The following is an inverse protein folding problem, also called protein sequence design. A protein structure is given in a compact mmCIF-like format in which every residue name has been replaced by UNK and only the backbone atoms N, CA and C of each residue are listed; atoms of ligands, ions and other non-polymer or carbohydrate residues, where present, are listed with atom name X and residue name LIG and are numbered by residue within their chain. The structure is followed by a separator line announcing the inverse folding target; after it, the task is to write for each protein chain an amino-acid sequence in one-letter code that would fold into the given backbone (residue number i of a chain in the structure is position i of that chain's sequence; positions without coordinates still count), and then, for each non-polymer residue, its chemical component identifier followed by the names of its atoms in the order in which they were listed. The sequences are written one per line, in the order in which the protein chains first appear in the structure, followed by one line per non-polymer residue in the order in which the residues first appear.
data_IF_741313364973
#
_entry.id   IF_741313364973
#
_cell.length_a   1.000
_cell.length_b   1.000
_cell.length_c   1.000
_cell.angle_alpha   90.00
_cell.angle_beta   90.00
_cell.angle_gamma   90.00
#
_symmetry.space_group_name_H-M   'P 1'
#
loop_
_entity.id
_entity.type
_entity.pdbx_description
1 polymer ?
#
# COMPACT_ATOMS: atom_id res chain seq x y z
N UNK A 1 -20.42 54.33 -15.53
CA UNK A 1 -19.64 53.56 -14.58
C UNK A 1 -19.61 52.11 -15.16
N UNK A 2 -18.74 51.49 -15.19
CA UNK A 2 -18.26 50.31 -15.75
C UNK A 2 -18.04 49.38 -15.15
N UNK A 3 -18.93 48.19 -14.49
CA UNK A 3 -18.22 47.33 -13.99
C UNK A 3 -17.43 46.40 -14.01
N UNK A 4 -16.44 46.50 -13.65
CA UNK A 4 -15.21 45.10 -13.58
C UNK A 4 -15.25 44.27 -12.92
N UNK A 5 -15.23 43.25 -14.02
CA UNK A 5 -15.56 41.62 -13.95
C UNK A 5 -14.37 41.07 -13.21
N UNK A 6 -14.53 40.72 -12.15
CA UNK A 6 -13.36 39.97 -11.34
C UNK A 6 -12.94 38.63 -11.37
N UNK A 7 -11.96 38.57 -12.34
CA UNK A 7 -11.48 37.23 -12.74
C UNK A 7 -10.63 36.83 -11.82
N UNK A 8 -11.27 35.74 -11.25
CA UNK A 8 -11.30 34.43 -10.10
C UNK A 8 -10.09 33.55 -11.13
N UNK A 9 -8.55 34.67 -11.11
CA UNK A 9 -7.36 33.12 -11.33
C UNK A 9 -7.75 31.88 -10.41
N UNK A 10 -7.90 30.57 -11.10
CA UNK A 10 -8.26 29.36 -10.24
C UNK A 10 -6.44 29.46 -10.45
N UNK A 11 -6.65 28.88 -9.00
CA UNK A 11 -5.13 29.08 -8.16
C UNK A 11 -4.79 27.43 -8.36
N UNK A 12 -3.93 26.81 -8.83
CA UNK A 12 -3.44 25.68 -8.89
C UNK A 12 -3.46 25.31 -7.38
N UNK A 13 -4.10 24.61 -6.83
CA UNK A 13 -3.70 23.82 -5.55
C UNK A 13 -2.03 23.08 -5.22
N UNK A 14 -1.15 23.94 -5.45
CA UNK A 14 0.39 22.98 -5.41
C UNK A 14 -0.34 21.68 -4.58
N UNK A 15 -0.06 20.16 -4.69
CA UNK A 15 -0.18 19.83 -3.60
C UNK A 15 0.83 20.28 -2.34
N UNK A 16 0.52 19.62 -1.26
CA UNK A 16 0.86 19.71 -0.11
C UNK A 16 2.29 18.53 -0.02
N UNK A 17 3.66 19.07 -0.41
CA UNK A 17 4.63 17.97 0.02
C UNK A 17 4.70 17.01 0.84
N UNK A 18 4.36 17.87 2.22
CA UNK A 18 4.40 17.43 3.87
C UNK A 18 3.45 16.09 3.69
N UNK A 19 2.35 16.26 3.20
CA UNK A 19 0.63 15.66 3.25
C UNK A 19 1.37 14.15 2.22
N UNK A 20 1.90 14.74 1.24
CA UNK A 20 2.26 13.58 0.70
C UNK A 20 3.50 12.38 1.06
N UNK A 21 4.14 12.76 1.59
CA UNK A 21 5.39 11.73 2.05
C UNK A 21 4.72 11.60 3.67
N UNK A 22 3.65 12.21 4.61
CA UNK A 22 3.45 11.61 5.53
C UNK A 22 2.65 10.22 5.17
N UNK A 23 1.79 10.76 3.81
CA UNK A 23 0.77 9.31 3.69
C UNK A 23 1.54 8.29 2.77
N UNK A 24 2.55 8.56 2.62
CA UNK A 24 3.52 8.01 1.35
C UNK A 24 4.25 6.86 2.90
N UNK A 25 4.69 7.43 3.97
CA UNK A 25 5.36 6.78 5.12
C UNK A 25 3.90 5.68 6.12
N UNK A 26 3.07 6.16 5.94
CA UNK A 26 1.94 5.60 6.76
C UNK A 26 1.40 4.07 5.45
N UNK A 27 1.51 4.34 4.17
CA UNK A 27 1.39 3.15 3.40
C UNK A 27 2.79 2.38 3.68
N UNK A 28 4.11 3.04 3.63
CA UNK A 28 5.24 1.85 4.04
C UNK A 28 4.60 1.21 5.00
N UNK A 29 4.72 1.71 6.70
CA UNK A 29 4.39 0.79 7.44
C UNK A 29 3.15 -0.18 7.57
N UNK A 30 2.11 0.06 6.61
CA UNK A 30 1.24 -0.88 6.52
C UNK A 30 1.85 -1.93 5.76
N UNK A 31 2.55 -1.90 4.35
CA UNK A 31 3.59 -2.48 3.58
C UNK A 31 4.40 -3.26 4.64
N UNK A 32 5.26 -2.66 5.59
CA UNK A 32 6.08 -3.82 6.35
C UNK A 32 5.16 -4.74 7.03
N UNK A 33 4.15 -3.88 7.70
CA UNK A 33 2.88 -5.22 8.67
C UNK A 33 2.55 -6.30 7.99
N UNK A 34 2.30 -5.71 6.85
CA UNK A 34 1.97 -6.88 5.72
C UNK A 34 2.79 -7.84 4.85
N UNK A 35 3.75 -7.51 5.04
CA UNK A 35 5.19 -8.24 4.73
C UNK A 35 5.20 -9.58 5.63
N UNK A 36 5.49 -8.47 7.27
CA UNK A 36 6.17 -9.43 8.12
C UNK A 36 4.66 -10.69 8.18
N UNK A 37 3.35 -10.30 8.38
CA UNK A 37 2.01 -11.09 8.49
C UNK A 37 1.99 -12.23 7.10
N UNK A 38 2.56 -11.89 6.35
CA UNK A 38 2.54 -12.77 4.84
C UNK A 38 3.72 -13.71 5.85
N UNK A 39 4.92 -13.42 6.21
CA UNK A 39 5.83 -14.69 5.92
C UNK A 39 5.58 -15.44 6.96
N UNK A 40 4.33 -14.56 8.48
CA UNK A 40 4.00 -15.76 9.76
C UNK A 40 2.98 -16.79 9.09
N UNK A 41 2.48 -15.89 8.00
CA UNK A 41 1.49 -16.88 7.44
C UNK A 41 2.11 -18.42 6.59
N UNK A 42 3.36 -17.92 6.06
CA UNK A 42 4.21 -19.02 5.14
C UNK A 42 5.03 -19.97 6.18
N UNK A 43 5.15 -19.27 7.91
CA UNK A 43 5.39 -20.60 8.28
C UNK A 43 4.10 -21.56 9.15
N UNK A 44 2.99 -20.96 8.76
CA UNK A 44 1.71 -21.98 8.94
C UNK A 44 1.58 -23.18 7.81
N UNK A 45 1.24 -22.42 6.57
CA UNK A 45 1.94 -23.29 5.18
C UNK A 45 3.04 -24.59 5.39
N UNK A 46 4.07 -24.13 5.85
CA UNK A 46 4.93 -24.80 6.40
C UNK A 46 4.94 -25.88 7.25
N UNK A 47 4.39 -25.60 8.51
CA UNK A 47 3.67 -26.38 9.55
C UNK A 47 2.37 -27.35 8.83
N UNK A 48 1.28 -27.09 8.15
CA UNK A 48 0.71 -27.76 7.60
C UNK A 48 1.02 -29.22 6.63
N UNK A 49 2.09 -28.77 5.84
CA UNK A 49 2.59 -29.25 5.17
C UNK A 49 3.75 -30.63 5.81
N UNK A 50 4.54 -30.20 6.93
CA UNK A 50 4.99 -31.18 7.48
C UNK A 50 4.17 -31.92 8.31
N UNK A 51 2.91 -31.40 8.39
CA UNK A 51 2.11 -32.46 8.90
C UNK A 51 1.21 -32.97 8.27
N UNK A 52 1.69 -33.04 6.85
CA UNK A 52 0.86 -33.87 5.39
C UNK A 52 -1.05 -33.55 5.55
N UNK A 53 -0.68 -32.09 5.75
CA UNK A 53 -2.24 -31.48 5.83
C UNK A 53 -2.23 -30.83 4.76
N UNK A 54 -2.32 -31.18 2.89
CA UNK A 54 -1.81 -30.09 2.14
C UNK A 54 -3.56 -29.14 1.33
N UNK A 55 -4.35 -29.58 2.26
CA UNK A 55 -5.97 -28.61 2.31
C UNK A 55 -5.68 -27.49 3.03
N UNK A 56 -4.80 -27.27 4.70
CA UNK A 56 -4.36 -26.31 5.26
C UNK A 56 -3.07 -25.80 4.71
N UNK A 57 -2.37 -26.47 4.10
CA UNK A 57 -1.27 -25.34 2.86
C UNK A 57 -1.16 -24.75 2.18
N UNK A 58 -2.62 -25.26 1.31
CA UNK A 58 -3.30 -24.38 0.16
C UNK A 58 -3.69 -23.06 0.53
N UNK A 59 -4.84 -23.04 2.19
CA UNK A 59 -5.37 -22.48 2.50
C UNK A 59 -4.27 -21.05 2.88
N UNK A 60 -3.48 -21.57 3.88
CA UNK A 60 -2.37 -20.43 4.26
C UNK A 60 -1.47 -20.18 3.43
N UNK A 61 -1.43 -20.69 2.08
CA UNK A 61 -0.37 -20.15 0.61
C UNK A 61 -0.97 -18.84 0.06
N UNK A 62 -2.68 -19.08 0.24
CA UNK A 62 -3.63 -17.88 -0.59
C UNK A 62 -3.77 -16.55 0.14
N UNK A 63 -3.61 -16.75 1.63
CA UNK A 63 -3.81 -16.29 2.55
C UNK A 63 -2.58 -15.20 2.00
N UNK A 64 -1.42 -15.95 2.33
CA UNK A 64 0.21 -15.26 2.73
C UNK A 64 0.54 -14.56 1.48
N UNK A 65 -0.38 -15.09 0.08
CA UNK A 65 0.00 -14.47 -1.26
C UNK A 65 -0.85 -12.95 -1.44
N UNK A 66 -2.10 -13.04 -0.54
CA UNK A 66 -3.20 -11.84 -0.48
C UNK A 66 -2.23 -10.95 0.30
N UNK A 67 -1.89 -11.15 1.21
CA UNK A 67 -1.02 -10.46 2.11
C UNK A 67 0.15 -9.65 1.56
N UNK A 68 1.09 -10.60 0.96
CA UNK A 68 2.07 -9.93 -0.54
C UNK A 68 1.57 -9.13 -1.39
N UNK A 69 1.15 -9.10 -1.69
CA UNK A 69 0.33 -8.69 -3.21
C UNK A 69 -0.44 -7.04 -2.38
N UNK A 70 -1.42 -7.23 -1.15
CA UNK A 70 -1.42 -6.02 -0.79
C UNK A 70 -0.15 -5.12 -0.24
N UNK A 71 0.55 -5.64 0.40
CA UNK A 71 1.98 -5.08 0.60
C UNK A 71 2.28 -4.27 -0.67
N UNK A 72 2.53 -5.02 -1.68
CA UNK A 72 3.18 -4.70 -2.77
C UNK A 72 2.67 -3.14 -3.56
N UNK A 73 1.08 -3.46 -3.16
CA UNK A 73 0.06 -2.26 -3.59
C UNK A 73 0.51 -1.09 -2.68
N UNK A 74 0.85 -0.95 -1.39
CA UNK A 74 1.04 -0.18 -0.37
C UNK A 74 1.97 0.17 -0.66
N UNK A 75 3.29 -0.57 -1.45
CA UNK A 75 4.34 -0.15 -1.92
C UNK A 75 4.48 1.14 -3.32
N UNK A 76 3.81 0.43 -3.94
CA UNK A 76 3.50 1.06 -5.06
C UNK A 76 2.86 2.23 -5.03
N UNK A 77 1.82 2.25 -4.41
CA UNK A 77 1.28 4.02 -4.02
C UNK A 77 2.10 4.65 -3.44
N UNK A 78 3.01 4.55 -2.22
CA UNK A 78 3.88 5.05 -1.71
C UNK A 78 4.87 5.30 -2.69
N UNK A 79 5.23 5.16 -3.74
CA UNK A 79 6.36 5.16 -4.97
C UNK A 79 5.74 6.86 -5.24
N UNK A 80 4.38 6.33 -5.96
CA UNK A 80 3.98 7.66 -6.87
C UNK A 80 3.39 8.26 -6.16
N UNK A 81 3.33 8.68 -4.42
CA UNK A 81 3.09 9.81 -3.59
C UNK A 81 4.53 10.43 -3.63
N UNK A 82 5.84 9.55 -3.75
CA UNK A 82 7.30 10.50 -3.36
C UNK A 82 7.96 10.94 -4.94
N UNK A 83 7.23 10.50 -5.87
CA UNK A 83 7.64 11.20 -7.20
C UNK A 83 8.87 9.59 -7.33
N UNK A 84 8.88 8.50 -6.68
CA UNK A 84 10.03 7.35 -6.94
C UNK A 84 9.20 6.68 -8.27
N UNK A 85 7.91 6.34 -8.10
CA UNK A 85 7.72 5.80 -9.34
C UNK A 85 6.50 6.16 -10.24
N UNK A 86 5.98 6.06 -11.68
CA UNK A 86 5.47 6.77 -12.43
C UNK A 86 3.61 6.56 -11.99
#
# INVERSE_FOLDING_TARGET
MIPTTQNNAHVPVLPNIQARIRAAGILRAQADTLFIESDRLENYRRNCAASNNPRGAAIWQRLANHFRTEAEACVFEADKLVGARP
#
